data_IF_402341449334
#
_entry.id   IF_402341449334
#
_cell.length_a   1.000
_cell.length_b   1.000
_cell.length_c   1.000
_cell.angle_alpha   90.00
_cell.angle_beta   90.00
_cell.angle_gamma   90.00
#
_symmetry.space_group_name_H-M   'P 1'
#
loop_
_entity.id
_entity.type
_entity.pdbx_description
1 polymer ?
#
# COMPACT_ATOMS: atom_id res chain seq x y z
N UNK A 1 -1.73 9.25 -5.04
CA UNK A 1 -2.04 8.58 -3.43
C UNK A 1 -2.59 9.34 -2.42
N UNK A 2 -2.09 10.88 -2.44
CA UNK A 2 -2.88 12.02 -1.88
C UNK A 2 -4.09 12.56 -2.55
N UNK A 3 -5.80 12.28 -1.92
CA UNK A 3 -6.54 12.96 -2.55
C UNK A 3 -6.59 14.81 -1.97
N UNK A 4 -7.06 15.66 -2.62
CA UNK A 4 -7.41 16.48 -2.48
C UNK A 4 -8.56 17.07 -2.87
N UNK A 5 -9.64 17.39 -1.95
CA UNK A 5 -10.66 18.34 -1.98
C UNK A 5 -11.09 19.54 -1.23
N UNK A 6 -11.15 20.88 -2.11
CA UNK A 6 -11.60 22.28 -1.70
C UNK A 6 -12.98 22.64 -1.18
N UNK A 7 -13.27 23.07 -0.49
CA UNK A 7 -14.49 23.90 -0.02
C UNK A 7 -14.01 25.34 0.32
N UNK A 8 -14.79 26.23 -0.07
CA UNK A 8 -15.23 27.42 0.35
C UNK A 8 -13.91 27.60 1.47
N UNK A 9 -13.71 27.13 2.26
CA UNK A 9 -12.96 27.32 3.69
C UNK A 9 -12.27 27.06 4.23
N UNK A 10 -11.81 24.96 3.49
CA UNK A 10 -11.41 24.31 3.99
C UNK A 10 -10.70 23.32 3.30
N UNK A 11 -9.90 22.82 3.10
CA UNK A 11 -9.15 21.90 2.01
C UNK A 11 -9.19 20.59 3.18
N UNK A 12 -9.34 19.16 2.32
CA UNK A 12 -9.12 18.26 2.63
C UNK A 12 -8.11 16.86 1.76
N UNK A 13 -7.51 16.46 2.78
CA UNK A 13 -6.54 15.65 2.27
C UNK A 13 -6.99 14.20 2.55
N UNK A 14 -6.99 13.23 2.16
CA UNK A 14 -6.67 11.94 2.43
C UNK A 14 -6.10 10.82 1.54
N UNK A 15 -5.76 9.37 2.22
CA UNK A 15 -5.65 8.99 1.31
C UNK A 15 -6.21 7.98 0.40
N UNK A 16 -5.33 7.89 -0.77
CA UNK A 16 -6.65 6.95 -1.70
C UNK A 16 -6.00 5.79 -1.70
N UNK A 17 -6.36 4.80 -0.72
CA UNK A 17 -6.75 3.99 -0.29
C UNK A 17 -6.43 2.71 -1.60
N UNK A 18 -7.71 3.04 -2.44
CA UNK A 18 -7.76 1.71 -3.83
C UNK A 18 -6.78 2.10 -4.59
N UNK A 19 -6.37 3.09 -4.79
CA UNK A 19 -5.18 3.58 -5.82
C UNK A 19 -3.79 3.13 -5.17
N UNK A 20 -3.31 3.07 -3.41
CA UNK A 20 -2.90 2.05 -3.22
C UNK A 20 -3.23 0.83 -3.23
N UNK A 21 -4.34 0.25 -3.36
CA UNK A 21 -4.07 -1.42 -3.42
C UNK A 21 -4.25 -1.92 -4.74
N UNK A 22 -4.56 -1.16 -5.78
CA UNK A 22 -3.97 -1.31 -6.97
C UNK A 22 -2.88 -1.20 -7.19
N UNK A 23 -2.20 -0.35 -7.07
CA UNK A 23 -0.60 -0.35 -7.20
C UNK A 23 -0.08 -1.53 -6.27
N UNK A 24 -0.52 -1.74 -5.66
CA UNK A 24 0.30 -2.82 -4.54
C UNK A 24 0.01 -4.32 -5.30
N UNK A 25 -0.97 -4.44 -5.89
CA UNK A 25 -1.10 -5.63 -6.63
C UNK A 25 -0.62 -5.66 -7.83
N UNK A 26 -0.21 -5.04 -8.25
CA UNK A 26 0.80 -5.11 -9.47
C UNK A 26 1.60 -5.36 -9.44
N UNK A 27 2.54 -4.73 -7.80
CA UNK A 27 3.43 -4.87 -7.38
C UNK A 27 4.14 -6.26 -7.34
N UNK A 28 3.11 -6.91 -6.24
CA UNK A 28 2.85 -8.19 -5.38
C UNK A 28 2.66 -9.35 -6.76
N UNK A 29 1.95 -8.87 -8.12
CA UNK A 29 1.96 -10.17 -9.13
C UNK A 29 3.31 -10.09 -9.68
N UNK A 30 4.16 -9.03 -10.42
CA UNK A 30 5.40 -9.13 -10.72
C UNK A 30 6.27 -9.60 -9.54
N UNK A 31 6.13 -9.82 -8.02
CA UNK A 31 6.91 -10.61 -7.76
C UNK A 31 6.06 -11.69 -7.28
N UNK A 32 5.27 -12.25 -7.26
CA UNK A 32 4.99 -13.35 -7.61
C UNK A 32 5.25 -14.62 -8.35
N UNK A 33 6.07 -13.65 -9.81
CA UNK A 33 6.28 -14.23 -11.10
C UNK A 33 8.27 -15.20 -10.46
N UNK A 34 8.17 -14.95 -9.64
CA UNK A 34 9.62 -14.99 -8.54
C UNK A 34 9.24 -16.48 -8.01
N UNK A 35 9.84 -17.36 -8.49
CA UNK A 35 9.48 -18.60 -7.70
C UNK A 35 9.89 -18.81 -6.36
N UNK A 36 11.51 -17.71 -6.25
CA UNK A 36 11.64 -17.53 -4.47
C UNK A 36 11.08 -16.66 -3.76
N UNK A 37 9.60 -16.53 -3.92
CA UNK A 37 8.53 -15.50 -3.43
C UNK A 37 7.84 -16.73 -3.15
N UNK A 38 7.94 -16.84 -1.58
CA UNK A 38 6.96 -17.46 -0.97
C UNK A 38 5.47 -17.34 -0.74
N UNK A 39 5.81 -16.10 0.22
CA UNK A 39 4.48 -15.32 0.49
C UNK A 39 5.12 -13.47 0.16
N UNK A 40 3.99 -12.77 0.11
CA UNK A 40 4.21 -11.49 0.24
C UNK A 40 3.10 -11.01 1.26
N UNK A 41 3.45 -10.23 2.75
CA UNK A 41 2.50 -10.01 3.60
C UNK A 41 2.44 -8.59 3.91
N UNK A 42 1.63 -7.80 3.96
CA UNK A 42 1.35 -6.18 4.19
C UNK A 42 0.93 -6.34 5.21
N UNK A 43 1.15 -5.87 6.64
CA UNK A 43 1.17 -4.96 7.81
C UNK A 43 1.27 -3.39 8.29
N UNK A 44 1.33 -3.62 9.24
CA UNK A 44 0.78 -2.05 9.60
C UNK A 44 -0.21 -1.30 9.61
N UNK A 45 0.46 -0.16 9.28
CA UNK A 45 -0.37 0.88 9.23
C UNK A 45 -2.18 1.03 8.42
N UNK A 46 -1.62 0.72 6.97
CA UNK A 46 -2.56 0.32 5.47
C UNK A 46 -3.31 -0.86 5.86
N UNK A 47 -2.44 -1.67 6.31
CA UNK A 47 -3.19 -2.97 6.35
C UNK A 47 -4.65 -3.24 7.58
N UNK A 48 -4.53 -1.99 8.72
CA UNK A 48 -5.08 -2.02 9.59
C UNK A 48 -6.41 -0.83 9.28
N UNK A 49 -6.38 -0.35 8.02
CA UNK A 49 -7.53 0.95 7.83
C UNK A 49 -7.02 2.33 8.48
N UNK A 50 -5.68 2.38 9.25
CA UNK A 50 -5.82 3.72 9.74
C UNK A 50 -4.17 4.51 8.87
N UNK A 51 -4.33 4.02 7.62
CA UNK A 51 -2.68 4.87 7.30
C UNK A 51 -4.12 6.04 6.71
N UNK A 52 -2.22 7.33 7.25
CA UNK A 52 -3.32 9.01 6.61
C UNK A 52 -2.60 9.03 5.31
N UNK A 53 -2.18 10.23 4.53
CA UNK A 53 -1.25 10.38 4.21
C UNK A 53 0.36 10.50 4.95
N UNK A 54 1.68 10.28 4.16
CA UNK A 54 2.33 9.91 4.89
C UNK A 54 2.70 8.90 5.66
N UNK A 55 1.99 8.40 5.81
CA UNK A 55 2.12 6.73 6.24
C UNK A 55 2.67 6.07 5.35
N UNK A 56 3.62 5.28 5.83
CA UNK A 56 4.39 4.08 4.96
C UNK A 56 3.53 2.91 4.48
N UNK A 57 4.06 2.14 4.03
CA UNK A 57 3.93 0.67 3.59
C UNK A 57 4.42 -0.73 4.01
N UNK A 58 4.44 -1.44 5.21
CA UNK A 58 4.83 -2.48 5.82
C UNK A 58 4.61 -3.40 4.98
N UNK A 59 5.64 -4.03 3.97
CA UNK A 59 5.59 -5.17 3.66
C UNK A 59 6.82 -6.56 4.19
N UNK A 60 6.64 -7.48 4.01
CA UNK A 60 7.26 -9.04 4.22
C UNK A 60 7.02 -9.47 3.56
N UNK A 61 8.73 -9.53 2.72
CA UNK A 61 8.51 -10.60 1.46
C UNK A 61 9.03 -12.17 2.07
N UNK A 62 8.56 -13.72 2.00
CA UNK A 62 9.08 -14.86 2.53
C UNK A 62 9.93 -15.14 1.35
N UNK A 63 11.19 -15.06 1.06
CA UNK A 63 11.47 -15.83 0.30
C UNK A 63 12.06 -17.55 0.43
N UNK A 64 12.06 -18.16 -0.58
CA UNK A 64 12.78 -20.07 -0.30
C UNK A 64 14.07 -20.43 0.36
N UNK A 65 14.97 -19.32 -0.15
CA UNK A 65 16.12 -18.76 0.11
C UNK A 65 16.74 -17.67 -0.26
N UNK A 66 17.82 -17.30 0.62
CA UNK A 66 18.68 -15.80 0.81
C UNK A 66 19.63 -15.93 -0.43
#
# INVERSE_FOLDING_TARGET
>A
MVRKESFNSVTVFWLDTDLVHERLRAAVERLASDQNVLRVVLFGSFAGGRAVPGSDLDIMIVLARD
#
